data_IF_013760037729
#
_entry.id   IF_013760037729
#
_cell.length_a   1.000
_cell.length_b   1.000
_cell.length_c   1.000
_cell.angle_alpha   90.00
_cell.angle_beta   90.00
_cell.angle_gamma   90.00
#
_symmetry.space_group_name_H-M   'P 1'
#
loop_
_entity.id
_entity.type
_entity.pdbx_description
1 polymer ?
#
# COMPACT_ATOMS: atom_id res chain seq x y z
N UNK A 1 4.57 -6.41 -17.66
CA UNK A 1 3.57 -5.30 -18.31
C UNK A 1 2.52 -5.24 -16.75
N UNK A 2 1.76 -6.19 -16.40
CA UNK A 2 0.87 -5.74 -14.50
C UNK A 2 1.86 -5.64 -13.68
N UNK A 3 2.68 -6.06 -13.24
CA UNK A 3 3.60 -6.41 -12.21
C UNK A 3 4.17 -4.67 -12.10
N UNK A 4 5.17 -4.80 -13.49
CA UNK A 4 6.22 -3.32 -13.63
C UNK A 4 5.06 -2.21 -13.40
N UNK A 5 4.02 -2.27 -13.82
CA UNK A 5 2.60 -1.03 -14.00
C UNK A 5 2.30 -0.74 -12.18
N UNK A 6 2.32 -1.59 -12.03
CA UNK A 6 2.05 -1.63 -10.38
C UNK A 6 2.71 -1.46 -9.01
N UNK A 7 4.34 -2.07 -9.85
CA UNK A 7 5.63 -1.22 -8.97
C UNK A 7 5.99 0.30 -9.51
N UNK A 8 5.56 0.36 -10.00
CA UNK A 8 5.41 1.92 -10.92
C UNK A 8 4.12 3.08 -10.33
N UNK A 9 3.12 2.29 -10.31
CA UNK A 9 2.14 2.85 -9.41
C UNK A 9 2.62 3.50 -8.06
N UNK A 10 2.69 2.30 -7.20
CA UNK A 10 3.22 2.12 -5.85
C UNK A 10 4.50 3.17 -5.76
N UNK A 11 5.80 3.02 -6.29
CA UNK A 11 6.84 3.94 -6.60
C UNK A 11 6.20 5.48 -6.87
N UNK A 12 5.66 5.79 -7.61
CA UNK A 12 4.52 7.18 -7.66
C UNK A 12 4.20 7.45 -6.75
N UNK A 13 2.99 7.00 -6.10
CA UNK A 13 2.11 7.15 -5.26
C UNK A 13 2.94 7.21 -3.52
N UNK A 14 3.85 6.56 -3.74
CA UNK A 14 4.57 6.21 -2.49
C UNK A 14 4.22 5.53 -1.59
N UNK A 15 2.96 4.55 -1.55
CA UNK A 15 1.74 3.95 -0.90
C UNK A 15 0.95 2.80 -2.04
N UNK A 16 0.88 2.01 -1.39
CA UNK A 16 0.72 0.72 -1.87
C UNK A 16 -1.34 1.25 -2.00
N UNK A 17 -1.11 0.81 -3.46
CA UNK A 17 -2.51 1.13 -4.48
C UNK A 17 -3.29 -0.24 -4.80
N UNK A 18 -5.11 -0.11 -4.66
CA UNK A 18 -5.61 -0.68 -4.87
C UNK A 18 -6.02 -0.14 -6.63
N UNK A 19 -5.95 -1.64 -7.20
CA UNK A 19 -6.31 -1.11 -8.98
C UNK A 19 -6.88 -1.93 -9.15
N UNK A 20 -7.87 -1.29 -10.56
CA UNK A 20 -8.87 -1.92 -11.27
C UNK A 20 -8.24 -1.93 -12.51
N UNK A 21 -8.28 -3.08 -13.46
CA UNK A 21 -7.63 -3.17 -14.65
C UNK A 21 -8.46 -4.21 -15.55
N UNK A 22 -8.48 -4.25 -16.71
CA UNK A 22 -9.30 -5.25 -17.64
C UNK A 22 -8.11 -5.67 -18.55
N UNK A 23 -8.18 -6.95 -18.93
CA UNK A 23 -7.62 -7.33 -20.17
C UNK A 23 -8.51 -7.61 -21.53
N UNK A 24 -8.05 -7.07 -22.35
CA UNK A 24 -9.26 -6.73 -23.63
C UNK A 24 -8.19 -7.42 -24.89
N UNK A 25 -8.40 -8.20 -25.49
CA UNK A 25 -7.78 -9.06 -26.46
C UNK A 25 -6.17 -9.23 -26.32
N UNK A 26 -5.57 -9.59 -25.27
CA UNK A 26 -4.44 -9.26 -24.97
C UNK A 26 -3.63 -8.35 -24.03
N UNK A 27 -4.31 -7.09 -24.10
CA UNK A 27 -3.70 -5.99 -23.82
C UNK A 27 -4.54 -5.40 -22.87
N UNK A 28 -3.43 -4.94 -21.59
CA UNK A 28 -3.97 -4.81 -20.62
C UNK A 28 -4.43 -2.96 -20.65
N UNK A 29 -5.29 -2.83 -19.67
CA UNK A 29 -5.81 -1.71 -19.39
C UNK A 29 -6.08 -1.18 -18.08
N UNK A 30 -5.58 -0.02 -17.54
CA UNK A 30 -5.92 0.14 -15.95
C UNK A 30 -7.25 1.18 -16.01
N UNK A 31 -8.23 0.96 -15.46
CA UNK A 31 -9.49 1.31 -15.43
C UNK A 31 -9.05 2.47 -14.09
N UNK A 32 -8.73 1.97 -12.22
CA UNK A 32 -8.78 2.74 -11.26
C UNK A 32 -7.19 2.56 -10.88
N UNK A 33 -6.86 3.65 -9.90
CA UNK A 33 -5.92 3.57 -9.19
C UNK A 33 -6.36 4.37 -7.73
N UNK A 34 -6.27 3.65 -6.62
CA UNK A 34 -6.37 4.71 -5.07
C UNK A 34 -5.36 4.15 -4.60
N UNK A 35 -5.03 4.89 -3.43
CA UNK A 35 -4.56 4.44 -1.94
C UNK A 35 -5.66 3.22 -1.73
N UNK A 36 -4.89 2.18 -1.25
CA UNK A 36 -5.66 0.64 -0.49
C UNK A 36 -6.40 1.15 0.31
N UNK A 37 -7.26 1.22 1.12
CA UNK A 37 -8.35 0.69 2.04
C UNK A 37 -7.24 -0.64 3.18
N UNK A 38 -7.32 -0.59 4.18
CA UNK A 38 -6.35 -1.68 4.97
C UNK A 38 -6.58 -1.17 6.19
N UNK A 39 -5.67 -2.70 7.40
CA UNK A 39 -6.45 -2.60 8.33
C UNK A 39 -5.07 -2.16 8.93
N UNK A 40 -4.61 -1.52 10.51
CA UNK A 40 -3.62 -1.16 11.20
C UNK A 40 -2.38 -2.47 11.26
N UNK A 41 -2.27 -2.85 11.30
CA UNK A 41 -1.15 -4.21 11.05
C UNK A 41 -0.82 -4.42 9.41
N UNK A 42 -2.09 -4.29 8.88
CA UNK A 42 -1.56 -4.21 6.68
C UNK A 42 -0.82 -2.86 6.78
N UNK A 43 -1.38 -1.86 7.22
CA UNK A 43 -0.62 -0.42 7.09
C UNK A 43 1.10 -0.29 7.26
N UNK A 44 1.68 -1.03 9.13
CA UNK A 44 2.30 -1.15 9.33
C UNK A 44 3.09 -2.03 8.71
N UNK A 45 2.66 -3.01 8.25
CA UNK A 45 3.68 -3.80 7.62
C UNK A 45 3.70 -3.33 5.58
N UNK A 46 2.81 -2.67 5.59
CA UNK A 46 3.00 -1.83 4.10
C UNK A 46 4.14 -0.89 4.34
N UNK A 47 4.01 0.13 5.64
CA UNK A 47 4.90 1.15 5.36
C UNK A 47 6.34 0.35 6.01
N UNK A 48 6.26 -0.91 6.51
CA UNK A 48 7.80 -0.82 6.93
C UNK A 48 8.43 -1.78 5.58
N UNK A 49 7.75 -2.51 4.54
CA UNK A 49 8.24 -2.69 3.24
C UNK A 49 8.65 -1.64 2.14
N UNK A 50 7.89 -0.66 2.41
CA UNK A 50 7.99 0.26 1.59
C UNK A 50 9.03 1.30 1.80
N UNK A 51 9.64 0.96 3.42
CA UNK A 51 10.88 1.88 3.69
C UNK A 51 11.77 0.64 2.79
N UNK A 52 12.06 -0.74 3.68
CA UNK A 52 13.03 -1.62 3.04
C UNK A 52 13.67 -1.27 1.69
N UNK A 53 12.46 -1.30 0.75
CA UNK A 53 12.51 -1.13 -0.75
C UNK A 53 13.38 0.38 -1.13
N UNK A 54 13.18 1.42 -0.23
CA UNK A 54 13.97 2.41 -0.14
C UNK A 54 12.63 3.59 -0.98
N UNK A 55 11.30 3.52 -1.62
CA UNK A 55 10.32 3.75 -1.64
C UNK A 55 9.99 4.61 -0.93
N UNK A 56 9.83 4.79 0.49
CA UNK A 56 9.69 5.95 1.63
C UNK A 56 11.04 6.04 2.42
N UNK A 57 11.21 7.02 3.65
CA UNK A 57 11.85 7.33 4.13
C UNK A 57 10.88 6.68 5.90
N UNK A 58 12.11 6.61 6.88
CA UNK A 58 11.36 5.90 8.19
C UNK A 58 10.67 7.08 8.32
N UNK A 59 11.38 8.43 8.17
CA UNK A 59 10.42 9.65 8.99
C UNK A 59 9.26 9.74 8.67
N UNK A 60 8.95 9.59 7.11
CA UNK A 60 7.38 9.35 6.02
C UNK A 60 6.59 8.17 6.50
N UNK A 61 7.45 6.71 6.86
CA UNK A 61 6.56 6.01 7.06
C UNK A 61 6.25 6.52 8.86
N UNK A 62 6.54 6.99 9.64
CA UNK A 62 6.14 7.18 10.87
C UNK A 62 4.66 8.16 10.93
N UNK A 63 5.05 9.20 10.12
CA UNK A 63 4.08 9.97 9.61
C UNK A 63 2.52 9.55 9.28
N UNK A 64 2.86 8.34 8.72
CA UNK A 64 1.54 7.68 7.72
C UNK A 64 1.36 6.69 8.82
N UNK A 65 1.27 6.50 10.29
CA UNK A 65 0.88 5.27 11.03
C UNK A 65 0.21 6.71 12.23
N UNK A 66 -1.03 6.47 12.03
CA UNK A 66 -1.79 7.27 13.04
C UNK A 66 -1.76 6.20 14.18
N UNK A 67 -1.70 7.28 15.66
CA UNK A 67 -1.23 6.70 17.14
C UNK A 67 -2.45 5.81 17.21
N UNK A 68 -3.59 5.80 16.70
CA UNK A 68 -4.77 4.66 16.99
C UNK A 68 -4.92 3.41 16.75
N UNK A 69 -4.00 3.51 15.45
CA UNK A 69 -3.86 2.38 14.46
C UNK A 69 -2.85 1.22 15.63
N UNK A 70 -1.87 1.55 16.18
CA UNK A 70 -1.17 0.89 17.28
C UNK A 70 -2.14 0.34 18.59
N UNK A 71 -2.98 1.37 19.00
CA UNK A 71 -4.06 1.09 20.22
C UNK A 71 -4.27 -0.45 19.72
N UNK A 72 -5.11 -0.62 18.25
CA UNK A 72 -5.68 -1.76 17.81
C UNK A 72 -4.54 -2.77 17.59
N UNK A 73 -3.47 -2.54 17.86
CA UNK A 73 -2.61 -3.63 17.99
C UNK A 73 -2.09 -3.97 18.95
N UNK A 74 -2.06 -3.01 20.32
CA UNK A 74 -1.83 -3.30 21.64
C UNK A 74 -2.87 -3.77 22.50
N UNK A 75 -3.84 -4.40 21.67
CA UNK A 75 -5.51 -4.94 22.49
C UNK A 75 -5.92 -5.88 21.59
N UNK A 76 -5.97 -7.12 21.93
CA UNK A 76 -6.33 -8.28 21.72
C UNK A 76 -7.96 -8.04 20.87
N UNK A 77 -7.26 -8.24 19.07
CA UNK A 77 -8.49 -8.17 18.45
C UNK A 77 -8.95 -9.29 18.42
N UNK A 78 -10.61 -9.21 18.63
CA UNK A 78 -10.91 -10.85 18.51
C UNK A 78 -11.22 -10.95 16.70
N UNK A 79 -10.88 -11.90 16.81
CA UNK A 79 -11.11 -12.36 14.96
C UNK A 79 -12.43 -12.95 14.51
#
# INVERSE_FOLDING_TARGET
>A
DLIDTMKKMESHYRDMQDMEFTVENGKLYLLQTRNGKRTAAAALKVARDLVAEGVITKEEALMRIEPAQLDQLLHEAID
#
